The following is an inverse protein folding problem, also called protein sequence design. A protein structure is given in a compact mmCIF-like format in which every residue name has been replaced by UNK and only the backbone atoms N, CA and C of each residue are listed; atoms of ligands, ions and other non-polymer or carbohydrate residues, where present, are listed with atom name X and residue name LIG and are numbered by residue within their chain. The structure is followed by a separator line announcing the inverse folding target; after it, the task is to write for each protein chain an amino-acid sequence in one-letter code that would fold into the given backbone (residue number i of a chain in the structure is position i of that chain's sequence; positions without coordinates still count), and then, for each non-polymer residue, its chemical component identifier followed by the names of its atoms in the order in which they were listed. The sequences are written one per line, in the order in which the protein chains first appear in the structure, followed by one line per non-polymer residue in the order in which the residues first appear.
data_IF_385112479597
#
_entry.id   IF_385112479597
#
_cell.length_a   1.000
_cell.length_b   1.000
_cell.length_c   1.000
_cell.angle_alpha   90.00
_cell.angle_beta   90.00
_cell.angle_gamma   90.00
#
_symmetry.space_group_name_H-M   'P 1'
#
loop_
_entity.id
_entity.type
_entity.pdbx_description
1 polymer ?
#
# COMPACT_ATOMS: atom_id res chain seq x y z
N UNK A 1 -3.64 4.04 0.78
CA UNK A 1 -2.54 3.91 1.10
C UNK A 1 -2.67 4.48 2.90
N UNK A 2 -1.82 3.87 3.55
CA UNK A 2 -1.97 3.13 5.20
C UNK A 2 -0.45 3.25 5.28
N UNK A 3 -0.34 3.24 6.96
CA UNK A 3 1.13 3.03 7.25
C UNK A 3 0.70 2.22 8.79
N UNK A 4 -0.06 1.50 8.97
CA UNK A 4 -0.70 0.97 10.06
C UNK A 4 -1.04 -0.48 9.69
N UNK A 5 -0.72 -1.50 10.45
CA UNK A 5 -1.62 -2.68 9.88
C UNK A 5 -2.98 -2.82 10.03
N UNK A 6 -3.60 -2.54 11.16
CA UNK A 6 -4.98 -2.25 11.38
C UNK A 6 -5.86 -1.55 10.61
N UNK A 7 -4.97 -0.14 9.56
CA UNK A 7 -5.83 0.36 8.76
C UNK A 7 -5.37 -0.30 7.41
N UNK A 8 -4.54 -0.89 7.48
CA UNK A 8 -4.97 -1.99 5.61
C UNK A 8 -5.70 -2.90 6.05
N UNK A 9 -5.82 -3.71 7.08
CA UNK A 9 -6.67 -5.02 7.38
C UNK A 9 -8.37 -3.70 7.11
N UNK A 10 -8.53 -3.20 7.62
CA UNK A 10 -9.69 -1.89 7.46
C UNK A 10 -10.29 -2.01 6.21
N UNK A 11 -9.03 -1.24 5.38
CA UNK A 11 -9.30 -1.04 3.80
C UNK A 11 -9.37 -2.26 2.75
N UNK A 12 -8.85 -3.43 2.97
CA UNK A 12 -8.91 -4.71 2.48
C UNK A 12 -10.02 -5.55 2.76
N UNK A 13 -10.89 -5.29 3.96
CA UNK A 13 -11.95 -5.95 4.49
C UNK A 13 -13.44 -5.06 4.02
N UNK A 14 -12.57 -3.42 3.38
CA UNK A 14 -13.48 -2.73 3.10
C UNK A 14 -13.51 -3.12 1.29
N UNK A 15 -12.87 -4.34 0.54
CA UNK A 15 -12.48 -4.72 -1.26
C UNK A 15 -11.69 -3.25 -1.48
N UNK A 16 -10.75 -2.52 -1.10
CA UNK A 16 -9.77 -1.60 -1.23
C UNK A 16 -8.26 -2.07 -1.64
N UNK A 17 -7.61 -2.09 -2.31
CA UNK A 17 -6.43 -1.83 -2.25
C UNK A 17 -5.94 -0.78 -1.94
N UNK A 18 -4.49 -1.48 -1.49
CA UNK A 18 -3.37 -0.82 -0.49
C UNK A 18 -2.27 -0.93 -0.45
N UNK A 19 -1.52 0.11 -0.75
CA UNK A 19 -0.15 0.65 -0.58
C UNK A 19 0.18 0.84 1.12
N UNK A 20 1.02 0.04 1.51
CA UNK A 20 1.87 0.42 2.54
C UNK A 20 2.77 1.34 2.59
N UNK A 21 3.21 2.54 3.79
CA UNK A 21 4.43 2.95 3.64
C UNK A 21 4.80 2.65 5.01
N UNK A 22 5.98 2.31 4.79
CA UNK A 22 6.45 1.44 6.24
C UNK A 22 7.64 2.89 6.78
N UNK A 23 6.86 3.93 7.11
CA UNK A 23 7.43 5.39 7.56
C UNK A 23 7.73 4.93 9.16
N UNK A 24 6.96 4.32 10.06
CA UNK A 24 7.21 4.42 11.64
C UNK A 24 7.42 2.85 11.76
N UNK A 25 6.80 1.74 11.03
CA UNK A 25 6.59 0.33 11.25
C UNK A 25 7.40 -0.67 10.31
N UNK A 26 8.29 -1.40 11.01
CA UNK A 26 8.81 -2.27 9.88
C UNK A 26 8.04 -2.82 8.61
N UNK A 27 8.60 -3.00 7.56
CA UNK A 27 7.96 -3.28 6.42
C UNK A 27 7.33 -4.62 6.59
N UNK A 28 7.74 -6.12 7.55
CA UNK A 28 7.05 -6.99 7.55
C UNK A 28 5.71 -6.64 8.19
N UNK A 29 5.41 -5.93 8.55
CA UNK A 29 4.11 -5.47 9.56
C UNK A 29 2.98 -4.82 8.40
N UNK A 30 3.49 -4.52 7.41
CA UNK A 30 2.20 -4.05 6.82
C UNK A 30 2.31 -5.20 5.43
N UNK A 31 2.95 -6.42 5.25
CA UNK A 31 2.90 -7.36 4.87
C UNK A 31 1.33 -8.01 3.36
N UNK A 32 0.56 -7.07 4.19
CA UNK A 32 -0.80 -7.33 3.48
C UNK A 32 -1.36 -6.67 2.76
N UNK A 33 -0.79 -5.29 2.79
CA UNK A 33 -0.82 -4.15 1.54
C UNK A 33 0.10 -4.99 0.55
N UNK A 34 -0.98 -4.71 -0.69
CA UNK A 34 -0.73 -5.03 -2.24
C UNK A 34 0.72 -4.76 -2.43
N UNK A 35 1.31 -3.98 -2.21
CA UNK A 35 2.75 -3.32 -1.93
C UNK A 35 3.31 -2.14 -1.03
N UNK A 36 4.08 -2.55 -0.53
CA UNK A 36 5.03 -1.78 0.57
C UNK A 36 6.18 -0.57 -0.14
N UNK A 37 5.93 0.29 0.45
CA UNK A 37 7.37 1.33 0.57
C UNK A 37 7.79 2.19 1.46
N UNK A 38 9.01 2.68 1.57
CA UNK A 38 9.73 2.84 2.38
C UNK A 38 8.77 4.62 2.66
N UNK A 39 8.51 5.16 1.81
CA UNK A 39 8.63 6.53 1.23
C UNK A 39 7.70 6.69 0.06
N UNK A 40 6.75 7.87 0.28
CA UNK A 40 6.07 8.18 -0.88
C UNK A 40 6.73 9.37 -2.08
N UNK A 41 7.92 9.78 -1.06
CA UNK A 41 8.90 10.80 -1.67
C UNK A 41 9.37 10.04 -3.27
N UNK A 42 8.98 10.22 -4.77
CA UNK A 42 9.08 9.89 -5.54
C UNK A 42 8.45 8.97 -6.33
N UNK A 43 7.17 8.41 -5.36
CA UNK A 43 6.01 7.65 -6.14
C UNK A 43 5.17 9.32 -7.10
N UNK A 44 4.76 8.76 -8.21
CA UNK A 44 4.03 9.47 -9.28
C UNK A 44 2.76 8.95 -9.54
N UNK A 45 2.34 9.49 -9.74
CA UNK A 45 0.74 9.31 -10.66
C UNK A 45 1.14 7.86 -11.51
N UNK A 46 1.59 7.95 -12.44
CA UNK A 46 2.00 6.61 -13.18
C UNK A 46 2.37 5.77 -12.63
N UNK A 47 3.19 5.55 -11.45
CA UNK A 47 3.48 4.37 -10.40
C UNK A 47 2.20 3.64 -10.44
N UNK A 48 1.37 4.78 -9.85
CA UNK A 48 -0.12 4.61 -9.07
C UNK A 48 -0.92 3.53 -10.07
N UNK A 49 -0.59 3.98 -11.61
CA UNK A 49 -1.42 3.58 -12.52
C UNK A 49 -1.29 2.20 -13.29
N UNK A 50 0.43 1.64 -13.21
CA UNK A 50 0.97 0.64 -13.64
C UNK A 50 0.87 -0.54 -12.53
N UNK A 51 0.77 -0.01 -11.12
CA UNK A 51 0.70 -1.18 -10.04
C UNK A 51 -0.68 -1.45 -9.55
N UNK A 52 -1.95 -0.20 -10.05
CA UNK A 52 -3.59 -0.44 -10.31
C UNK A 52 -4.26 -0.70 -11.56
N UNK A 53 -2.94 -1.29 -12.14
CA UNK A 53 -3.96 -1.84 -13.63
C UNK A 53 -4.78 -3.20 -13.23
N UNK A 54 -5.93 -3.45 -13.91
CA UNK A 54 -6.57 -4.51 -14.13
C UNK A 54 -5.79 -5.62 -14.90
N UNK A 55 -5.44 -6.61 -14.51
CA UNK A 55 -4.99 -7.83 -15.42
C UNK A 55 -6.00 -8.08 -16.76
N UNK A 56 -5.71 -7.97 -17.55
CA UNK A 56 -6.43 -8.34 -18.70
C UNK A 56 -7.00 -9.92 -18.77
#
# INVERSE_FOLDING_TARGET
IEDSPEGIASALGAGLRVIGVAVMHDASKLSEAERVVSTLAGVALDDLRQWFAEPL
#
